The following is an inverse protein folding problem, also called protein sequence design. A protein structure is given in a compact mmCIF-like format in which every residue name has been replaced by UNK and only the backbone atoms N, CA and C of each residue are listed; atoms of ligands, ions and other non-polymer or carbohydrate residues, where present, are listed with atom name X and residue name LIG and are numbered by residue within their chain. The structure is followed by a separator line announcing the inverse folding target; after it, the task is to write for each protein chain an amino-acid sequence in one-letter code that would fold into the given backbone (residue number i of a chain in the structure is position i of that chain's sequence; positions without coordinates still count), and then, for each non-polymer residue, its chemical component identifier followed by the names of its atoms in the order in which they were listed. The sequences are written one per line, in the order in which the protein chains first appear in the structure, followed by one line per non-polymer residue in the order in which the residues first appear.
data_IF_626088875295
#
_entry.id   IF_626088875295
#
_cell.length_a   1.000
_cell.length_b   1.000
_cell.length_c   1.000
_cell.angle_alpha   90.00
_cell.angle_beta   90.00
_cell.angle_gamma   90.00
#
_symmetry.space_group_name_H-M   'P 1'
#
loop_
_entity.id
_entity.type
_entity.pdbx_description
1 polymer ?
#
# COMPACT_ATOMS: atom_id res chain seq x y z
N UNK A 1 -15.41 -4.65 -2.04
CA UNK A 1 -16.09 -4.01 -0.81
C UNK A 1 -14.98 -2.96 -0.29
N UNK A 2 -14.94 -1.61 -1.20
CA UNK A 2 -14.10 -0.71 -0.49
C UNK A 2 -14.31 -0.07 0.65
N UNK A 3 -14.84 -0.71 2.22
CA UNK A 3 -15.23 -1.13 2.90
C UNK A 3 -16.05 1.04 3.22
N UNK A 4 -15.32 1.57 4.64
CA UNK A 4 -16.06 2.71 4.77
C UNK A 4 -16.29 3.76 3.94
N UNK A 5 -14.87 3.92 3.09
CA UNK A 5 -14.48 5.09 2.56
C UNK A 5 -15.25 5.43 1.36
N UNK A 6 -16.33 4.82 0.86
CA UNK A 6 -16.95 4.87 -0.19
C UNK A 6 -18.41 5.43 0.44
N UNK A 7 -18.69 4.87 1.76
CA UNK A 7 -19.60 5.20 2.45
C UNK A 7 -19.54 6.61 2.80
N UNK A 8 -18.58 7.76 2.77
CA UNK A 8 -17.84 9.22 2.73
C UNK A 8 -18.90 9.66 1.32
N UNK A 9 -19.20 10.90 1.68
CA UNK A 9 -19.76 11.67 0.45
C UNK A 9 -18.48 12.08 0.06
N UNK A 10 -18.38 12.74 -1.18
CA UNK A 10 -17.12 13.21 -2.36
C UNK A 10 -16.55 14.72 -1.51
N UNK A 11 -17.41 15.61 -0.77
CA UNK A 11 -16.91 16.62 0.56
C UNK A 11 -16.03 15.80 1.29
N UNK A 12 -16.82 14.68 2.32
CA UNK A 12 -16.34 14.09 3.26
C UNK A 12 -14.56 13.41 3.05
N UNK A 13 -14.58 12.73 1.86
CA UNK A 13 -13.14 12.43 1.42
C UNK A 13 -12.34 13.36 1.47
N UNK A 14 -12.59 14.10 0.37
CA UNK A 14 -12.33 15.31 0.02
C UNK A 14 -11.28 15.92 1.32
N UNK A 15 -12.27 16.45 2.82
CA UNK A 15 -11.48 16.92 4.03
C UNK A 15 -10.95 15.92 4.97
N UNK A 16 -10.86 14.70 4.82
CA UNK A 16 -10.49 13.20 5.45
C UNK A 16 -8.91 13.26 4.58
N UNK A 17 -8.59 13.25 3.26
CA UNK A 17 -7.66 13.33 2.19
C UNK A 17 -7.13 14.14 2.39
N UNK A 18 -7.01 15.93 2.53
CA UNK A 18 -6.28 16.61 2.81
C UNK A 18 -5.90 16.80 4.28
N UNK A 19 -6.27 16.29 5.11
CA UNK A 19 -5.82 16.12 6.39
C UNK A 19 -4.39 15.09 6.14
N UNK A 20 -4.74 14.03 5.95
CA UNK A 20 -3.91 13.17 5.72
C UNK A 20 -2.63 13.66 4.70
N UNK A 21 -2.56 14.12 3.39
CA UNK A 21 -2.12 14.70 2.41
C UNK A 21 -1.19 15.60 3.29
N UNK A 22 -1.94 16.71 4.30
CA UNK A 22 -1.08 17.87 5.08
C UNK A 22 -0.17 17.21 5.62
N UNK A 23 -0.50 16.03 6.36
CA UNK A 23 0.65 15.08 7.39
C UNK A 23 1.21 14.65 6.46
N UNK A 24 1.57 14.35 5.01
CA UNK A 24 2.40 13.64 4.14
C UNK A 24 2.15 12.32 4.16
N UNK A 25 0.93 12.22 4.02
CA UNK A 25 0.61 10.85 4.07
C UNK A 25 -0.41 10.74 2.75
N UNK A 26 -0.31 9.71 2.01
CA UNK A 26 -1.43 8.91 1.02
C UNK A 26 -1.90 7.60 1.47
N UNK A 27 -3.60 7.76 0.99
CA UNK A 27 -4.15 7.12 1.14
C UNK A 27 -4.67 6.21 -0.22
N UNK A 28 -4.31 5.22 -0.29
CA UNK A 28 -4.32 3.82 -0.81
C UNK A 28 -5.48 2.76 -0.72
N UNK A 29 -5.75 1.86 -1.41
CA UNK A 29 -6.88 0.61 -1.65
C UNK A 29 -5.94 -0.51 -1.63
N UNK A 30 -6.36 -1.09 -1.17
CA UNK A 30 -5.47 -3.11 -1.40
C UNK A 30 -6.57 -3.47 -1.77
N UNK A 31 -6.07 -4.09 -2.96
CA UNK A 31 -7.10 -4.91 -4.36
C UNK A 31 -6.42 -6.48 -3.93
N UNK A 32 -7.70 -6.97 -3.58
CA UNK A 32 -7.52 -8.70 -2.93
C UNK A 32 -7.31 -9.14 -1.58
N UNK A 33 -6.27 -9.70 -1.59
CA UNK A 33 -5.84 -10.27 -0.43
C UNK A 33 -6.16 -11.76 -0.22
N UNK A 34 -5.49 -12.47 1.39
CA UNK A 34 -5.88 -13.94 1.16
C UNK A 34 -6.94 -14.49 0.85
N UNK A 35 -8.01 -13.65 0.67
CA UNK A 35 -9.44 -14.53 0.28
C UNK A 35 -9.56 -14.43 -1.18
N UNK A 36 -9.34 -13.85 -2.00
CA UNK A 36 -9.30 -13.94 -3.70
C UNK A 36 -7.97 -14.66 -4.43
N UNK A 37 -8.22 -14.85 -4.97
CA UNK A 37 -7.40 -16.01 -6.01
C UNK A 37 -7.91 -15.41 -7.85
N UNK A 38 -7.48 -14.38 -8.51
CA UNK A 38 -8.57 -13.70 -9.87
C UNK A 38 -7.59 -14.55 -10.16
N UNK A 39 -6.76 -15.12 -10.43
CA UNK A 39 -5.88 -15.62 -11.87
C UNK A 39 -6.53 -17.50 -11.82
N UNK A 40 -7.05 -17.82 -10.73
CA UNK A 40 -7.44 -19.55 -10.27
C UNK A 40 -8.69 -19.21 -10.26
N UNK A 41 -9.60 -18.15 -10.52
CA UNK A 41 -10.76 -17.48 -10.80
C UNK A 41 -11.39 -17.38 -12.23
N UNK A 42 -10.29 -17.10 -12.97
CA UNK A 42 -10.29 -16.63 -13.81
C UNK A 42 -10.92 -15.19 -14.80
N UNK A 43 -10.19 -14.43 -13.73
CA UNK A 43 -10.75 -12.80 -14.10
C UNK A 43 -10.22 -12.09 -15.03
N UNK A 44 -10.12 -11.67 -16.04
CA UNK A 44 -9.32 -10.84 -16.59
C UNK A 44 -8.67 -9.90 -16.36
N UNK A 45 -7.21 -9.83 -16.47
CA UNK A 45 -6.25 -8.85 -15.87
C UNK A 45 -6.54 -7.42 -16.27
N UNK A 46 -6.94 -7.77 -17.36
CA UNK A 46 -7.16 -5.74 -17.91
C UNK A 46 -8.36 -5.35 -17.78
N UNK A 47 -9.71 -6.33 -17.52
CA UNK A 47 -10.83 -5.78 -17.05
C UNK A 47 -10.93 -5.20 -15.75
N UNK A 48 -9.97 -6.37 -15.04
CA UNK A 48 -10.01 -5.97 -13.55
C UNK A 48 -8.96 -4.79 -13.36
N UNK A 49 -7.66 -4.54 -13.91
CA UNK A 49 -7.32 -3.21 -13.65
C UNK A 49 -7.98 -1.96 -14.32
N UNK A 50 -8.76 -1.93 -15.15
CA UNK A 50 -9.40 -0.66 -15.63
C UNK A 50 -10.98 -0.50 -14.52
N UNK A 51 -11.27 -1.61 -13.68
CA UNK A 51 -12.01 -1.33 -12.95
C UNK A 51 -11.43 -1.05 -11.74
N UNK A 52 -10.05 -1.35 -10.82
CA UNK A 52 -9.81 -0.68 -10.00
C UNK A 52 -8.95 0.41 -9.95
N UNK A 53 -8.81 0.54 -11.15
CA UNK A 53 -7.87 1.96 -11.73
C UNK A 53 -8.76 3.01 -11.68
N UNK A 54 -9.76 2.86 -12.27
CA UNK A 54 -11.34 3.20 -11.81
C UNK A 54 -11.86 3.92 -10.58
N UNK A 55 -11.77 2.98 -9.88
CA UNK A 55 -11.95 2.98 -8.69
C UNK A 55 -11.60 4.10 -7.86
N UNK A 56 -9.70 3.70 -8.06
CA UNK A 56 -9.30 4.76 -7.23
C UNK A 56 -9.26 6.29 -7.54
N UNK A 57 -9.77 6.54 -9.22
CA UNK A 57 -10.00 7.82 -9.81
C UNK A 57 -11.61 8.47 -8.98
N UNK A 58 -12.37 7.40 -9.35
CA UNK A 58 -13.35 7.63 -8.87
C UNK A 58 -13.85 8.04 -6.98
N UNK A 59 -13.39 7.42 -6.14
CA UNK A 59 -13.33 7.76 -5.02
C UNK A 59 -11.96 8.38 -4.67
N UNK A 60 -11.39 9.14 -5.58
CA UNK A 60 -10.45 9.92 -4.86
C UNK A 60 -9.21 9.59 -4.02
N UNK A 61 -8.71 8.47 -4.26
CA UNK A 61 -7.54 7.51 -3.54
C UNK A 61 -6.55 8.32 -4.20
N UNK A 62 -5.13 8.06 -3.53
CA UNK A 62 -3.87 8.22 -4.32
C UNK A 62 -3.13 7.00 -4.80
N UNK A 63 -3.84 5.87 -4.34
CA UNK A 63 -3.52 5.00 -5.34
C UNK A 63 -4.04 3.38 -5.19
N UNK A 64 -3.45 1.97 -4.81
CA UNK A 64 -3.58 1.02 -5.36
C UNK A 64 -2.58 0.18 -4.82
N UNK A 65 -2.61 -0.89 -3.48
CA UNK A 65 -1.58 -1.85 -3.58
C UNK A 65 -1.93 -3.61 -4.38
N UNK A 66 -1.31 -3.89 -4.59
CA UNK A 66 -1.69 -5.04 -5.29
C UNK A 66 -1.39 -6.15 -4.44
N UNK A 67 -2.74 -6.69 -3.56
CA UNK A 67 -2.31 -7.94 -2.36
C UNK A 67 -2.68 -9.21 -3.19
N UNK A 68 -1.81 -10.03 -4.81
CA UNK A 68 -2.01 -10.73 -4.77
C UNK A 68 -1.57 -11.81 -3.94
N UNK A 69 -2.50 -12.90 -3.68
CA UNK A 69 -2.62 -14.02 -2.50
C UNK A 69 -2.81 -15.35 -3.34
N UNK A 70 -3.07 -15.59 -4.60
CA UNK A 70 -3.50 -16.75 -5.45
C UNK A 70 -2.33 -17.54 -5.81
N UNK A 71 -2.23 -18.15 -4.39
CA UNK A 71 -1.07 -19.31 -4.34
C UNK A 71 -1.49 -20.61 -5.07
N UNK A 72 -2.92 -20.89 -5.85
CA UNK A 72 -3.35 -21.63 -6.48
C UNK A 72 -2.37 -21.51 -7.40
N UNK A 73 -2.65 -20.34 -8.05
CA UNK A 73 -1.76 -20.01 -9.34
C UNK A 73 -0.26 -19.82 -9.40
N UNK A 74 0.67 -19.46 -8.30
CA UNK A 74 2.16 -19.06 -8.37
C UNK A 74 2.29 -20.61 -7.99
N UNK A 75 1.37 -21.71 -7.38
CA UNK A 75 2.10 -22.87 -7.26
C UNK A 75 1.66 -24.12 -8.35
N UNK A 76 0.88 -23.60 -9.41
CA UNK A 76 1.51 -24.19 -10.84
C UNK A 76 2.66 -24.10 -10.94
N UNK A 77 3.58 -22.80 -11.03
CA UNK A 77 4.78 -23.05 -11.53
C UNK A 77 4.86 -22.94 -13.35
N UNK A 78 3.82 -22.03 -14.02
CA UNK A 78 3.39 -22.68 -15.74
C UNK A 78 3.93 -21.71 -16.08
N UNK A 79 4.35 -20.14 -15.08
CA UNK A 79 4.11 -18.63 -15.19
C UNK A 79 2.36 -17.92 -15.91
N UNK A 80 1.09 -18.62 -15.58
CA UNK A 80 0.42 -17.93 -15.46
C UNK A 80 -0.62 -17.12 -14.85
N UNK A 81 0.63 -16.85 -13.36
CA UNK A 81 0.13 -15.88 -12.57
C UNK A 81 1.03 -15.08 -12.59
N UNK A 82 2.62 -14.72 -13.37
CA UNK A 82 3.15 -13.67 -13.82
C UNK A 82 2.45 -13.08 -14.80
N UNK A 83 1.95 -14.18 -16.07
CA UNK A 83 1.24 -13.45 -17.32
C UNK A 83 0.23 -12.95 -16.89
N UNK A 84 -0.71 -13.01 -15.92
CA UNK A 84 -2.08 -12.87 -15.47
C UNK A 84 -1.44 -11.39 -14.84
N UNK A 85 -0.46 -10.95 -13.48
CA UNK A 85 0.22 -10.00 -13.17
C UNK A 85 1.17 -9.17 -14.00
N UNK A 86 1.21 -9.00 -14.66
CA UNK A 86 2.36 -8.38 -15.89
C UNK A 86 1.25 -8.07 -17.02
N UNK A 87 0.50 -8.20 -17.17
CA UNK A 87 -1.14 -7.96 -18.30
C UNK A 87 -1.94 -6.97 -16.99
N UNK A 88 -2.20 -7.23 -16.00
CA UNK A 88 -3.12 -6.21 -14.67
C UNK A 88 -1.87 -5.19 -14.87
N UNK A 89 -0.95 -5.33 -14.21
CA UNK A 89 -0.41 -4.00 -14.07
C UNK A 89 0.29 -3.27 -15.06
N UNK A 90 0.37 -3.51 -16.36
CA UNK A 90 0.55 -2.98 -17.63
C UNK A 90 -0.63 -2.13 -17.87
N UNK A 91 -1.98 -2.88 -18.18
CA UNK A 91 -3.14 -2.36 -17.68
C UNK A 91 -3.64 -1.01 -16.71
N UNK A 92 -3.21 -1.46 -15.78
CA UNK A 92 -3.43 -0.51 -14.82
C UNK A 92 -3.04 0.72 -14.85
N UNK A 93 -1.69 0.97 -14.96
CA UNK A 93 -0.67 1.97 -15.21
C UNK A 93 -1.22 2.78 -16.38
N UNK A 94 -1.77 2.41 -17.25
CA UNK A 94 -2.64 3.15 -18.69
C UNK A 94 -3.59 4.05 -17.55
N UNK A 95 -4.36 3.35 -16.38
CA UNK A 95 -5.40 3.81 -15.89
C UNK A 95 -5.01 5.44 -14.71
N UNK A 96 -3.77 4.78 -14.14
CA UNK A 96 -3.09 5.36 -12.64
C UNK A 96 -1.19 5.48 -13.35
N UNK A 97 -1.53 6.31 -14.64
CA UNK A 97 0.29 6.88 -14.58
C UNK A 97 1.55 7.03 -13.64
N UNK A 98 2.28 6.68 -13.67
CA UNK A 98 3.53 6.50 -13.21
C UNK A 98 3.50 7.92 -13.00
N UNK A 99 4.05 8.27 -11.60
CA UNK A 99 4.65 9.59 -10.91
C UNK A 99 2.52 10.41 -10.41
N UNK A 100 1.70 10.08 -10.81
CA UNK A 100 0.84 10.33 -10.02
C UNK A 100 0.11 9.67 -9.63
N UNK A 101 0.03 8.51 -9.55
CA UNK A 101 -0.56 7.52 -8.64
C UNK A 101 0.38 6.56 -8.13
N UNK A 102 0.36 6.03 -6.89
CA UNK A 102 0.97 4.93 -6.47
C UNK A 102 0.55 3.79 -6.32
N UNK A 103 1.26 2.94 -7.30
CA UNK A 103 1.15 1.44 -7.47
C UNK A 103 2.41 0.60 -7.15
N UNK A 104 1.65 -0.31 -5.89
CA UNK A 104 2.28 -1.22 -5.24
C UNK A 104 2.09 -2.68 -5.13
N UNK A 105 2.74 -3.71 -5.06
CA UNK A 105 2.14 -5.08 -4.62
C UNK A 105 2.54 -5.60 -3.45
N UNK A 106 2.05 -6.25 -2.85
CA UNK A 106 2.35 -7.17 -1.81
C UNK A 106 2.17 -8.80 -1.69
N UNK A 107 3.66 -8.94 -2.58
CA UNK A 107 4.08 -10.26 -2.39
C UNK A 107 4.98 -11.12 -1.53
N UNK A 108 4.66 -12.41 -1.29
CA UNK A 108 5.22 -13.15 -0.13
C UNK A 108 6.88 -12.94 -0.20
N UNK A 109 7.91 -13.22 0.63
CA UNK A 109 8.90 -13.36 0.10
C UNK A 109 9.82 -14.23 -0.48
N UNK A 110 9.14 -15.71 -0.31
CA UNK A 110 9.74 -16.62 -1.26
C UNK A 110 9.32 -16.19 -3.02
N UNK A 111 8.53 -16.05 -3.25
CA UNK A 111 7.97 -15.82 -4.30
C UNK A 111 8.78 -14.79 -5.33
N UNK A 112 10.01 -14.16 -4.84
CA UNK A 112 11.38 -13.92 -5.57
C UNK A 112 12.56 -15.20 -5.84
N UNK A 113 12.19 -16.36 -5.41
CA UNK A 113 12.85 -17.42 -5.53
C UNK A 113 12.69 -17.93 -7.25
N UNK A 114 13.17 -17.42 -8.10
CA UNK A 114 12.50 -18.03 -9.59
C UNK A 114 12.71 -19.41 -9.58
N UNK A 115 14.07 -20.20 -9.49
CA UNK A 115 14.25 -21.36 -9.04
C UNK A 115 13.16 -21.94 -8.32
N UNK A 116 12.21 -21.78 -7.70
CA UNK A 116 10.95 -22.34 -6.71
C UNK A 116 10.03 -22.47 -7.90
N UNK A 117 9.82 -21.39 -8.54
CA UNK A 117 9.14 -21.46 -10.26
C UNK A 117 9.03 -21.56 -11.35
N UNK A 118 10.15 -22.65 -11.71
CA UNK A 118 9.91 -22.91 -13.02
C UNK A 118 11.29 -21.33 -13.99
N UNK A 119 11.47 -20.79 -13.37
CA UNK A 119 12.34 -19.68 -14.05
C UNK A 119 11.14 -18.42 -14.04
N UNK A 120 10.51 -18.27 -12.92
CA UNK A 120 9.06 -17.53 -13.00
C UNK A 120 9.23 -16.69 -12.06
N UNK A 121 7.87 -16.37 -11.26
CA UNK A 121 8.37 -15.29 -9.23
C UNK A 121 7.97 -13.46 -9.65
N UNK A 122 7.97 -13.44 -8.83
CA UNK A 122 8.37 -11.65 -8.52
C UNK A 122 9.75 -11.35 -9.52
N UNK A 123 10.76 -11.75 -8.88
CA UNK A 123 12.33 -11.48 -9.98
C UNK A 123 11.87 -12.03 -11.31
N UNK A 124 11.03 -12.20 -12.10
CA UNK A 124 10.43 -12.71 -13.52
C UNK A 124 9.59 -11.28 -13.65
N UNK A 125 8.73 -11.26 -12.73
CA UNK A 125 7.35 -10.06 -12.84
C UNK A 125 8.28 -8.44 -12.88
N UNK A 126 9.46 -8.34 -12.23
CA UNK A 126 10.42 -7.11 -11.90
C UNK A 126 10.92 -7.11 -13.05
N UNK A 127 11.65 -7.83 -13.86
CA UNK A 127 12.36 -7.64 -15.34
C UNK A 127 11.12 -7.48 -16.37
N UNK A 128 9.93 -7.88 -16.24
CA UNK A 128 8.94 -7.07 -17.53
C UNK A 128 8.49 -5.89 -16.99
N UNK A 129 7.98 -5.56 -15.83
CA UNK A 129 6.80 -4.88 -15.24
C UNK A 129 7.36 -3.75 -14.68
N UNK A 130 8.49 -4.48 -13.28
CA UNK A 130 9.30 -3.65 -12.27
C UNK A 130 9.46 -2.10 -12.42
N UNK A 131 9.44 -1.48 -13.52
CA UNK A 131 9.19 -0.12 -13.98
C UNK A 131 7.52 0.36 -13.50
N UNK A 132 7.03 -0.53 -13.74
CA UNK A 132 5.88 -0.04 -13.76
C UNK A 132 4.95 -0.27 -12.54
N UNK A 133 6.03 -0.98 -11.39
CA UNK A 133 5.75 -0.60 -9.84
C UNK A 133 6.56 0.21 -8.91
N UNK A 134 5.82 0.88 -7.97
CA UNK A 134 6.74 1.87 -7.28
C UNK A 134 7.58 1.36 -6.88
N UNK A 135 6.98 0.02 -5.59
CA UNK A 135 7.79 -0.46 -4.85
C UNK A 135 6.80 -1.63 -4.32
N UNK A 136 7.83 -3.13 -3.66
CA UNK A 136 7.01 -4.05 -3.14
C UNK A 136 7.10 -4.42 -1.60
N UNK A 137 5.56 -4.32 -0.73
CA UNK A 137 5.77 -4.32 0.51
C UNK A 137 5.60 -5.98 0.39
N UNK A 138 6.81 -6.29 0.51
CA UNK A 138 7.18 -7.49 0.91
C UNK A 138 6.70 -8.54 2.10
N UNK A 139 5.80 -9.33 2.46
CA UNK A 139 5.57 -10.07 3.17
C UNK A 139 6.61 -11.10 3.69
N UNK A 140 7.28 -10.59 4.79
CA UNK A 140 8.09 -11.37 5.59
C UNK A 140 7.24 -11.95 6.88
N UNK A 141 6.35 -12.66 6.61
CA UNK A 141 5.64 -13.28 7.37
C UNK A 141 4.52 -14.38 6.77
N UNK A 142 3.59 -15.34 7.66
CA UNK A 142 2.81 -16.24 7.58
C UNK A 142 3.70 -17.17 5.82
N UNK A 143 4.81 -17.49 6.22
CA UNK A 143 5.31 -18.23 5.32
C UNK A 143 6.48 -19.59 6.08
N UNK A 144 6.03 -20.15 6.77
CA UNK A 144 6.41 -21.13 7.86
C UNK A 144 6.63 -21.12 9.05
N UNK A 145 6.79 -21.35 10.25
CA UNK A 145 7.09 -21.39 11.64
C UNK A 145 8.73 -21.01 11.81
N UNK A 146 8.90 -19.90 12.33
CA UNK A 146 9.72 -19.24 13.04
C UNK A 146 10.75 -18.61 11.61
N UNK A 147 10.33 -18.81 10.07
CA UNK A 147 11.29 -17.90 9.39
C UNK A 147 10.55 -16.72 9.49
N UNK A 148 11.62 -15.43 9.55
CA UNK A 148 11.88 -14.18 9.79
C UNK A 148 11.24 -13.25 10.99
N UNK A 149 11.12 -14.35 11.85
CA UNK A 149 11.29 -14.02 12.92
C UNK A 149 12.15 -12.85 14.23
N UNK A 150 13.72 -13.03 13.39
CA UNK A 150 14.63 -12.59 13.64
C UNK A 150 14.99 -11.76 12.62
N UNK A 151 15.58 -10.65 12.88
CA UNK A 151 16.53 -9.43 11.71
C UNK A 151 17.19 -10.14 10.51
N UNK A 152 18.21 -11.23 10.99
CA UNK A 152 19.02 -12.14 9.85
C UNK A 152 18.14 -12.78 9.08
N UNK A 153 16.85 -13.41 9.31
CA UNK A 153 16.24 -14.03 8.54
C UNK A 153 15.18 -13.32 7.56
N UNK A 154 15.22 -12.07 8.23
CA UNK A 154 14.30 -10.96 7.60
C UNK A 154 15.13 -10.05 6.12
N UNK A 155 16.43 -9.70 6.64
CA UNK A 155 16.92 -8.37 5.88
C UNK A 155 18.25 -9.69 5.30
N UNK A 156 18.84 -10.89 5.83
CA UNK A 156 20.16 -10.62 5.40
C UNK A 156 20.62 -12.46 4.58
N UNK A 157 19.83 -13.49 5.97
CA UNK A 157 20.03 -14.94 5.05
C UNK A 157 18.52 -15.59 5.59
N UNK A 158 18.07 -16.52 5.09
CA UNK A 158 16.99 -17.42 5.44
C UNK A 158 17.30 -18.71 5.33
N UNK A 159 16.88 -19.81 6.38
CA UNK A 159 17.66 -20.82 6.21
C UNK A 159 16.38 -21.95 5.88
N UNK A 160 15.01 -21.30 6.05
CA UNK A 160 14.19 -22.46 5.38
C UNK A 160 13.74 -21.86 3.97
N UNK A 161 13.61 -20.53 4.00
CA UNK A 161 13.72 -20.24 2.27
C UNK A 161 14.82 -19.63 1.56
N UNK A 162 16.15 -19.94 1.59
CA UNK A 162 16.96 -19.58 0.63
C UNK A 162 17.18 -19.01 0.15
N UNK A 163 17.59 -17.77 -0.52
CA UNK A 163 17.38 -16.42 -1.23
C UNK A 163 15.84 -15.52 -1.21
N UNK A 164 15.28 -15.59 -0.17
CA UNK A 164 14.31 -15.19 0.29
C UNK A 164 14.41 -13.55 1.15
N UNK A 165 15.65 -13.66 1.67
CA UNK A 165 15.63 -12.09 2.34
C UNK A 165 15.87 -10.88 1.74
N UNK A 166 15.71 -9.56 2.11
CA UNK A 166 15.89 -8.62 1.71
C UNK A 166 17.24 -8.40 0.92
N UNK A 167 18.37 -8.81 1.22
CA UNK A 167 19.59 -8.51 0.38
C UNK A 167 20.00 -9.31 -0.16
N UNK A 168 19.15 -10.94 -0.26
CA UNK A 168 19.04 -11.85 -1.21
C UNK A 168 18.56 -11.62 -2.08
N UNK A 169 17.37 -11.01 -2.28
CA UNK A 169 16.65 -10.82 -3.30
C UNK A 169 16.91 -9.51 -4.23
N UNK A 170 18.10 -8.35 -3.68
CA UNK A 170 18.35 -7.79 -4.09
C UNK A 170 19.48 -8.36 -5.02
N UNK A 171 20.14 -9.05 -4.57
CA UNK A 171 20.58 -9.54 -4.98
C UNK A 171 20.79 -10.41 -6.26
N UNK A 172 19.43 -10.56 -6.67
CA UNK A 172 18.88 -10.53 -7.90
C UNK A 172 18.48 -9.86 -9.19
N UNK A 173 18.50 -8.38 -8.38
CA UNK A 173 18.20 -7.31 -9.10
C UNK A 173 17.49 -6.39 -8.85
N UNK A 174 16.91 -6.62 -7.93
CA UNK A 174 15.52 -5.78 -7.75
C UNK A 174 16.18 -4.45 -6.59
N UNK A 175 15.53 -3.78 -6.41
CA UNK A 175 16.35 -2.50 -6.15
C UNK A 175 16.30 -2.37 -4.81
N UNK A 176 16.86 -1.98 -3.97
CA UNK A 176 16.76 -2.13 -2.60
C UNK A 176 15.56 -1.12 -1.86
N UNK A 177 15.62 -0.02 -2.76
CA UNK A 177 14.63 1.20 -1.87
C UNK A 177 13.68 0.94 -3.11
N UNK A 178 13.02 -0.41 -3.71
CA UNK A 178 11.71 -1.03 -4.17
C UNK A 178 11.03 -2.21 -2.91
N UNK A 179 12.26 -2.70 -1.86
CA UNK A 179 12.00 -3.83 -0.72
C UNK A 179 11.54 -3.26 0.17
N UNK A 180 10.24 -2.99 0.48
CA UNK A 180 9.91 -2.61 1.47
C UNK A 180 9.96 -3.87 2.57
N UNK A 181 9.92 -3.86 4.19
CA UNK A 181 9.98 -4.76 4.52
C UNK A 181 8.39 -5.21 5.33
N UNK A 182 7.79 -5.76 5.19
CA UNK A 182 5.90 -6.36 5.57
C UNK A 182 6.31 -6.86 6.78
N UNK A 183 5.74 -6.66 7.69
CA UNK A 183 5.55 -7.59 9.13
C UNK A 183 4.68 -7.16 10.25
N UNK A 184 3.95 -8.39 10.81
CA UNK A 184 2.76 -8.23 11.71
C UNK A 184 3.33 -6.91 13.16
N UNK A 185 2.78 -5.99 12.98
CA UNK A 185 2.14 -5.04 13.61
C UNK A 185 2.17 -6.00 15.55
N UNK A 186 1.01 -7.11 15.47
CA UNK A 186 1.28 -7.22 16.70
C UNK A 186 1.51 -8.76 16.90
N UNK A 187 1.25 -9.58 17.85
CA UNK A 187 1.57 -10.95 17.76
C UNK A 187 0.55 -12.01 17.52
N UNK A 188 -1.09 -11.38 17.61
CA UNK A 188 -2.18 -11.82 17.15
C UNK A 188 -2.52 -11.74 15.73
N UNK A 189 -1.59 -10.35 15.31
CA UNK A 189 -2.23 -10.14 13.69
C UNK A 189 -1.64 -10.93 12.39
N UNK A 190 -0.58 -12.06 12.81
CA UNK A 190 -0.43 -13.06 12.07
C UNK A 190 -0.12 -14.14 12.65
N UNK A 191 -0.07 -15.38 11.67
CA UNK A 191 0.77 -16.69 12.15
C UNK A 191 1.94 -16.92 12.78
N UNK A 192 2.87 -16.07 12.19
CA UNK A 192 4.10 -16.14 12.47
C UNK A 192 4.73 -14.94 11.80
N UNK A 193 6.58 -14.36 11.93
CA UNK A 193 6.79 -13.57 11.65
C UNK A 193 6.87 -12.37 12.37
N UNK A 194 6.15 -12.54 13.17
CA UNK A 194 5.98 -11.22 14.42
C UNK A 194 7.52 -11.01 15.14
N UNK A 195 7.87 -9.49 15.33
CA UNK A 195 8.91 -9.21 15.80
C UNK A 195 8.63 -7.78 16.90
N UNK A 196 9.30 -7.58 18.09
CA UNK A 196 8.55 -6.13 19.03
C UNK A 196 8.67 -5.51 17.92
N UNK A 197 8.51 -4.02 18.47
CA UNK A 197 8.23 -2.85 17.90
C UNK A 197 9.53 -2.29 18.10
N UNK A 198 10.33 -2.73 18.92
CA UNK A 198 12.08 -2.49 19.58
C UNK A 198 13.07 -3.61 18.44
N UNK A 199 13.08 -4.48 18.57
CA UNK A 199 13.25 -5.35 17.45
C UNK A 199 13.32 -4.91 16.49
N UNK A 200 12.02 -4.92 15.55
CA UNK A 200 12.15 -4.30 14.41
C UNK A 200 12.95 -3.12 14.41
N UNK A 201 12.57 -1.95 14.70
CA UNK A 201 13.73 -0.64 14.83
C UNK A 201 14.83 -0.86 14.50
N UNK A 202 15.26 -1.93 15.72
CA UNK A 202 17.22 -2.23 15.83
C UNK A 202 17.20 -2.98 14.54
N UNK A 203 15.96 -3.65 13.74
CA UNK A 203 16.73 -5.13 12.56
C UNK A 203 16.88 -3.63 11.08
N UNK A 204 15.82 -2.37 11.21
CA UNK A 204 15.53 -1.86 10.26
C UNK A 204 17.16 -0.40 10.52
N UNK A 205 17.73 -0.73 11.57
CA UNK A 205 18.76 0.24 11.83
C UNK A 205 20.25 -0.33 11.08
N UNK A 206 20.19 -2.04 11.47
CA UNK A 206 21.34 -2.89 10.93
C UNK A 206 21.15 -2.54 9.51
N UNK A 207 20.20 -2.84 8.72
CA UNK A 207 19.43 -3.07 7.38
C UNK A 207 19.62 -1.49 6.54
N UNK A 208 19.47 -0.38 7.23
CA UNK A 208 19.81 0.76 6.79
C UNK A 208 20.99 1.00 6.89
N UNK A 209 22.29 0.33 7.49
CA UNK A 209 23.78 0.60 7.87
C UNK A 209 24.46 -0.17 6.72
N UNK A 210 23.62 -1.17 6.42
CA UNK A 210 24.17 -2.26 4.83
C UNK A 210 23.66 -1.84 3.67
N UNK A 211 22.70 -0.61 3.76
CA UNK A 211 22.20 0.16 2.49
C UNK A 211 21.00 0.07 2.21
N UNK A 212 20.31 -0.67 2.52
CA UNK A 212 18.61 -0.73 2.58
C UNK A 212 18.20 0.49 2.91
N UNK A 213 17.37 1.07 2.12
CA UNK A 213 16.24 2.40 1.94
C UNK A 213 14.86 2.48 2.18
N UNK A 214 14.14 1.01 1.57
CA UNK A 214 12.71 1.13 0.87
C UNK A 214 11.42 1.65 2.51
N UNK A 215 11.44 1.08 2.80
CA UNK A 215 10.09 0.77 3.91
C UNK A 215 9.97 0.28 4.94
N UNK A 216 9.09 0.29 5.63
CA UNK A 216 7.99 -0.80 6.44
C UNK A 216 6.59 -0.90 5.83
N UNK A 217 6.52 -2.13 5.96
CA UNK A 217 4.69 -1.57 6.23
C UNK A 217 4.27 -2.94 7.48
N UNK A 218 3.50 -2.38 7.89
CA UNK A 218 2.27 -2.73 9.11
C UNK A 218 1.19 -3.79 8.97
N UNK A 219 1.26 -5.00 9.02
CA UNK A 219 0.13 -5.70 9.49
C UNK A 219 -0.43 -5.91 10.42
N UNK A 220 -1.88 -5.64 11.19
CA UNK A 220 -2.60 -4.89 10.84
C UNK A 220 -3.00 -3.80 11.70
N UNK A 221 -3.74 -2.37 10.74
CA UNK A 221 -4.07 -1.55 11.92
C UNK A 221 -5.50 -2.75 12.46
N UNK A 222 -5.81 -1.99 13.75
CA UNK A 222 -5.31 -0.95 14.66
C UNK A 222 -3.60 -1.26 15.42
N UNK A 223 -3.09 -2.62 15.41
CA UNK A 223 -1.92 -2.00 16.23
C UNK A 223 -0.92 -1.26 15.79
N UNK A 224 -0.38 -1.64 14.28
CA UNK A 224 0.38 -1.06 13.57
C UNK A 224 -0.13 0.52 13.31
N UNK A 225 -0.63 1.24 14.76
CA UNK A 225 -0.95 2.74 14.70
C UNK A 225 0.19 3.51 14.68
N UNK A 226 -0.17 5.09 14.82
CA UNK A 226 0.79 5.98 15.00
C UNK A 226 1.91 6.15 15.62
N UNK A 227 1.71 5.40 16.65
CA UNK A 227 2.90 5.35 18.23
C UNK A 227 3.90 4.42 17.69
N UNK A 228 3.02 2.84 16.83
CA UNK A 228 4.37 1.77 16.33
C UNK A 228 5.04 1.91 15.36
N UNK A 229 4.19 3.10 14.32
CA UNK A 229 5.36 3.76 13.14
C UNK A 229 5.83 4.58 13.99
N UNK A 230 6.08 5.35 14.65
CA UNK A 230 6.70 6.34 14.83
C UNK A 230 8.30 5.57 15.72
N UNK A 231 7.84 4.83 16.21
CA UNK A 231 8.79 4.03 17.30
C UNK A 231 9.84 2.71 16.21
N UNK A 232 9.14 2.60 15.35
CA UNK A 232 9.58 1.97 13.89
C UNK A 232 10.55 2.42 12.85
N UNK A 233 10.34 3.61 12.72
CA UNK A 233 11.05 4.79 12.09
C UNK A 233 11.83 5.24 12.59
N UNK A 234 12.31 5.39 14.16
CA UNK A 234 13.17 5.55 15.03
C UNK A 234 14.58 4.95 14.34
N UNK A 235 14.19 3.50 13.87
CA UNK A 235 15.67 2.83 13.50
C UNK A 235 15.86 2.99 12.23
N UNK A 236 14.84 3.87 11.50
CA UNK A 236 15.16 3.97 9.91
C UNK A 236 16.30 5.15 9.97
N UNK A 237 16.87 6.16 10.67
CA UNK A 237 17.72 7.27 10.56
C UNK A 237 19.03 6.55 9.84
N UNK A 238 18.77 7.45 8.98
CA UNK A 238 20.02 7.78 7.90
C UNK A 238 19.63 6.89 6.60
N UNK A 239 18.40 6.53 6.70
CA UNK A 239 17.91 6.01 5.03
C UNK A 239 17.65 7.11 4.16
N UNK A 240 18.44 6.77 3.07
CA UNK A 240 18.19 8.13 2.21
C UNK A 240 17.54 7.33 0.99
N UNK A 241 16.54 7.68 1.17
CA UNK A 241 15.01 7.29 0.29
C UNK A 241 15.53 7.38 -1.40
N UNK A 242 14.91 6.51 -1.83
CA UNK A 242 14.91 6.42 -3.22
C UNK A 242 14.14 7.53 -4.12
N UNK A 243 14.42 7.46 -5.57
CA UNK A 243 13.00 8.75 -5.69
C UNK A 243 11.95 8.59 -5.40
N UNK A 244 11.50 9.23 -4.65
CA UNK A 244 9.97 8.58 -4.22
C UNK A 244 8.98 9.25 -5.15
N UNK A 245 8.10 8.68 -5.96
CA UNK A 245 7.00 8.60 -6.64
C UNK A 245 6.18 10.45 -6.02
N UNK A 246 7.01 11.29 -5.83
CA UNK A 246 6.04 12.54 -5.45
C UNK A 246 4.80 12.82 -5.82
N UNK A 247 3.68 12.41 -5.52
CA UNK A 247 2.88 12.68 -6.08
C UNK A 247 2.15 14.31 -6.33
N UNK A 248 2.51 14.86 -7.20
CA UNK A 248 2.49 15.98 -7.74
C UNK A 248 1.17 16.75 -7.30
N UNK A 249 0.72 17.99 -6.68
CA UNK A 249 -0.38 18.69 -6.55
C UNK A 249 -1.42 18.53 -7.88
N UNK A 250 -2.43 17.92 -7.51
CA UNK A 250 -3.45 17.69 -8.79
C UNK A 250 -3.57 18.71 -9.12
N UNK A 251 -3.61 18.94 -10.72
CA UNK A 251 -4.47 19.84 -10.80
C UNK A 251 -5.91 19.42 -11.15
N UNK A 252 -7.05 20.36 -11.09
CA UNK A 252 -8.01 20.26 -11.40
C UNK A 252 -8.47 19.16 -12.28
N UNK A 253 -8.84 17.60 -12.10
CA UNK A 253 -9.32 16.94 -13.45
C UNK A 253 -10.30 17.36 -13.72
N UNK A 254 -10.43 17.28 -15.21
CA UNK A 254 -11.86 17.47 -16.08
C UNK A 254 -13.01 16.75 -15.36
N UNK A 255 -14.04 17.32 -15.03
CA UNK A 255 -15.13 16.26 -14.64
C UNK A 255 -15.21 15.03 -15.31
N UNK A 256 -14.66 14.04 -14.24
CA UNK A 256 -15.49 12.56 -15.28
C UNK A 256 -16.74 12.36 -14.31
N UNK A 257 -17.43 12.20 -15.22
CA UNK A 257 -19.43 11.74 -15.20
C UNK A 257 -19.27 10.59 -13.54
N UNK A 258 -19.48 11.14 -12.57
CA UNK A 258 -20.08 9.81 -11.65
C UNK A 258 -20.59 9.01 -11.92
N UNK A 259 -20.67 7.05 -11.40
CA UNK A 259 -21.45 6.50 -11.49
C UNK A 259 -22.64 6.91 -10.76
N UNK A 260 -24.20 6.77 -12.46
CA UNK A 260 -24.67 6.61 -11.83
C UNK A 260 -25.84 6.33 -10.76
N UNK A 261 -26.74 6.55 -10.07
CA UNK A 261 -27.09 5.79 -8.55
C UNK A 261 -28.31 5.53 -9.83
N UNK A 262 -28.62 3.61 -10.32
CA UNK A 262 -29.67 3.20 -11.20
C UNK A 262 -31.28 3.79 -10.28
N UNK A 263 -31.46 4.83 -10.94
CA UNK A 263 -32.79 4.80 -11.44
C UNK A 263 -33.65 3.97 -12.34
N UNK A 264 -34.84 3.44 -12.01
CA UNK A 264 -35.50 2.95 -12.90
C UNK A 264 -36.89 4.51 -13.48
N UNK A 265 -36.65 4.32 -14.81
CA UNK A 265 -36.99 4.17 -16.04
C UNK A 265 -35.11 4.97 -16.66
N UNK A 266 -34.33 4.38 -17.13
CA UNK A 266 -33.71 4.95 -17.96
C UNK A 266 -32.90 3.86 -18.12
N UNK A 267 -33.03 3.24 -19.69
CA UNK A 267 -32.20 2.62 -20.60
C UNK A 267 -30.68 3.08 -20.55
N UNK A 268 -30.18 1.66 -19.75
CA UNK A 268 -28.51 1.71 -20.27
C UNK A 268 -28.03 0.99 -20.93
N UNK A 269 -27.00 1.59 -21.88
CA UNK A 269 -26.77 1.28 -22.81
C UNK A 269 -25.14 0.06 -22.07
N UNK A 270 -24.98 -1.01 -23.18
CA UNK A 270 -23.85 -1.49 -22.61
C UNK A 270 -22.72 -0.70 -21.97
N UNK A 271 -21.89 -0.71 -20.90
CA UNK A 271 -20.67 -0.44 -20.45
C UNK A 271 -20.94 0.66 -19.62
N UNK A 272 -22.22 1.16 -19.13
CA UNK A 272 -22.45 1.89 -18.12
C UNK A 272 -21.88 1.40 -16.66
N UNK A 273 -22.06 2.08 -15.53
CA UNK A 273 -21.77 1.52 -14.15
C UNK A 273 -22.66 2.11 -13.46
N UNK A 274 -23.50 1.56 -12.81
CA UNK A 274 -24.41 1.63 -12.01
C UNK A 274 -24.61 1.42 -10.41
N UNK A 275 -24.73 2.28 -9.29
CA UNK A 275 -24.65 1.50 -7.93
C UNK A 275 -26.22 1.16 -8.09
N UNK A 276 -26.85 -0.47 -7.70
CA UNK A 276 -27.27 -0.74 -6.80
C UNK A 276 -27.40 -1.56 -6.00
N UNK A 277 -28.14 -1.84 -4.98
CA UNK A 277 -28.53 -2.32 -3.44
C UNK A 277 -26.69 -2.66 -3.30
N UNK A 278 -26.09 -1.37 -2.93
CA UNK A 278 -24.60 -1.01 -2.42
C UNK A 278 -24.11 -1.97 -3.15
N UNK A 279 -24.34 -2.50 -4.82
CA UNK A 279 -23.08 -3.03 -5.47
C UNK A 279 -23.03 -2.78 -6.88
N UNK A 280 -21.89 -2.42 -7.22
CA UNK A 280 -21.54 -1.71 -8.04
C UNK A 280 -21.60 -3.09 -9.27
N UNK A 281 -22.32 -2.39 -10.63
CA UNK A 281 -22.78 -3.22 -11.62
C UNK A 281 -22.49 -3.03 -12.82
N UNK A 282 -21.61 -3.24 -14.11
CA UNK A 282 -21.70 -3.10 -15.40
C UNK A 282 -22.90 -3.47 -16.34
N UNK A 283 -23.66 -2.54 -16.64
CA UNK A 283 -24.37 -2.78 -17.66
C UNK A 283 -24.05 -3.52 -19.11
N UNK A 284 -24.58 -4.95 -19.33
CA UNK A 284 -24.16 -5.34 -21.09
C UNK A 284 -25.06 -5.07 -21.95
N UNK A 285 -26.21 -4.22 -21.16
CA UNK A 285 -27.26 -3.56 -21.93
C UNK A 285 -28.72 -4.11 -20.79
N UNK A 286 -29.30 -2.63 -20.34
CA UNK A 286 -30.22 -3.04 -19.74
C UNK A 286 -32.07 -1.81 -20.35
N UNK A 287 -32.81 -2.43 -20.16
CA UNK A 287 -34.44 -2.19 -20.74
C UNK A 287 -35.14 -1.79 -19.77
N UNK A 288 -36.20 -1.03 -20.08
CA UNK A 288 -36.92 -0.29 -19.29
C UNK A 288 -37.48 -2.04 -17.72
N UNK A 289 -37.33 -2.64 -18.09
CA UNK A 289 -38.12 -4.39 -16.93
C UNK A 289 -36.47 -4.32 -16.44
N UNK A 290 -35.15 -3.96 -16.89
CA UNK A 290 -34.11 -4.80 -15.91
C UNK A 290 -34.07 -4.32 -15.35
N UNK A 291 -33.56 -4.96 -14.23
CA UNK A 291 -32.66 -4.71 -12.86
C UNK A 291 -31.23 -5.04 -12.73
N UNK A 292 -30.42 -4.65 -12.00
CA UNK A 292 -28.85 -4.80 -11.66
C UNK A 292 -29.18 -6.58 -11.28
N UNK A 293 -28.33 -7.34 -11.62
CA UNK A 293 -28.44 -8.50 -11.01
C UNK A 293 -29.20 -9.83 -11.60
N UNK A 294 -30.14 -9.48 -12.69
CA UNK A 294 -30.49 -10.20 -13.65
C UNK A 294 -30.10 -11.04 -14.45
N UNK A 295 -30.99 -11.94 -15.33
CA UNK A 295 -29.65 -12.64 -16.35
C UNK A 295 -28.86 -11.69 -17.39
N UNK A 296 -29.15 -10.30 -17.52
CA UNK A 296 -28.21 -9.24 -17.97
C UNK A 296 -27.28 -8.68 -17.20
N UNK A 297 -26.80 -9.78 -16.56
CA UNK A 297 -26.04 -8.88 -15.62
C UNK A 297 -24.64 -9.96 -15.05
N UNK A 298 -23.35 -9.42 -14.68
CA UNK A 298 -22.28 -10.25 -14.07
C UNK A 298 -21.98 -9.71 -12.65
N UNK A 299 -22.16 -10.30 -11.77
CA UNK A 299 -21.87 -10.10 -10.49
C UNK A 299 -20.07 -9.33 -10.08
N UNK A 300 -20.10 -8.33 -9.07
CA UNK A 300 -19.01 -7.85 -8.91
C UNK A 300 -17.86 -8.69 -7.92
N UNK A 301 -16.92 -8.90 -7.93
CA UNK A 301 -16.48 -9.21 -6.48
C UNK A 301 -15.74 -8.32 -5.57
N UNK A 302 -15.94 -8.50 -3.97
CA UNK A 302 -15.49 -7.57 -3.64
C UNK A 302 -13.84 -7.54 -3.71
N UNK A 303 -13.53 -6.36 -3.26
CA UNK A 303 -12.66 -6.19 -2.89
C UNK A 303 -12.34 -5.99 -1.81
N UNK A 304 -11.48 -6.35 -0.76
CA UNK A 304 -11.48 -6.39 0.56
C UNK A 304 -10.24 -5.53 0.95
N UNK A 305 -10.13 -4.56 1.76
CA UNK A 305 -9.37 -4.21 2.42
C UNK A 305 -8.65 -2.92 2.25
N UNK A 306 -8.11 -1.72 3.08
CA UNK A 306 -7.64 -0.67 2.98
C UNK A 306 -6.14 -0.60 3.25
N UNK A 307 -5.22 -0.10 2.72
CA UNK A 307 -3.54 0.14 3.15
C UNK A 307 -3.68 1.79 3.43
N UNK A 308 -3.37 1.72 4.44
CA UNK A 308 -2.33 3.35 4.52
C UNK A 308 -1.32 3.16 3.87
N UNK A 309 -1.11 4.34 3.09
CA UNK A 309 0.87 4.60 2.96
C UNK A 309 1.22 6.03 3.44
N UNK A 310 2.26 5.71 4.18
CA UNK A 310 2.52 6.76 4.59
C UNK A 310 4.11 6.90 3.96
N UNK A 311 3.94 8.37 3.20
CA UNK A 311 4.89 9.04 2.94
C UNK A 311 5.37 10.05 2.94
N UNK A 312 6.59 10.63 3.91
CA UNK A 312 7.03 10.90 4.63
C UNK A 312 8.05 12.26 4.13
N UNK A 313 7.85 12.85 3.42
CA UNK A 313 8.84 13.69 2.79
C UNK A 313 9.24 14.91 3.34
N UNK A 314 10.41 14.77 4.14
CA UNK A 314 11.65 15.82 4.91
C UNK A 314 12.05 16.69 4.05
N UNK A 315 12.01 17.69 4.33
CA UNK A 315 12.96 18.56 3.32
C UNK A 315 13.86 19.54 4.30
N UNK A 316 14.85 18.68 4.51
CA UNK A 316 16.12 19.33 5.74
C UNK A 316 16.25 21.38 4.97
N UNK A 317 15.62 22.09 5.35
CA UNK A 317 16.23 23.43 5.26
C UNK A 317 18.01 23.37 6.20
N UNK A 318 18.93 23.41 5.52
CA UNK A 318 20.47 23.61 5.63
C UNK A 318 20.07 24.84 6.35
N UNK A 319 20.24 25.42 7.60
CA UNK A 319 20.88 26.49 8.22
C UNK A 319 22.28 27.03 8.26
N UNK A 320 22.50 27.61 7.47
CA UNK A 320 24.33 27.99 7.09
C UNK A 320 24.40 28.21 8.71
N UNK A 321 25.76 27.72 9.29
CA UNK A 321 26.39 28.10 10.28
C UNK A 321 27.78 29.58 9.83
N UNK A 322 27.28 30.71 10.70
CA UNK A 322 28.01 31.26 10.99
C UNK A 322 28.83 31.35 12.08
N UNK A 323 30.71 31.11 12.10
CA UNK A 323 30.85 30.98 13.52
C UNK A 323 31.03 32.75 14.13
N UNK A 324 31.28 32.10 15.38
CA UNK A 324 31.44 33.05 16.71
C UNK A 324 32.48 32.76 18.00
N UNK A 325 33.45 32.98 18.13
CA UNK A 325 34.23 32.57 18.61
C UNK A 325 33.80 33.12 20.54
N UNK A 326 34.39 32.22 21.43
CA UNK A 326 34.66 32.87 23.09
C UNK A 326 33.54 33.02 24.02
N UNK A 327 34.65 32.18 25.41
CA UNK A 327 34.13 32.62 26.52
C UNK A 327 33.03 32.08 27.14
N UNK A 328 33.38 31.09 28.38
CA UNK A 328 32.21 30.54 29.31
C UNK A 328 31.78 31.19 29.73
N UNK A 329 30.22 31.11 29.91
CA UNK A 329 29.25 31.30 31.18
C UNK A 329 28.16 31.13 31.07
N UNK A 330 28.03 30.25 32.32
CA UNK A 330 26.22 29.78 32.88
C UNK A 330 25.47 30.72 32.68
N UNK A 331 24.29 30.55 31.47
CA UNK A 331 23.01 31.49 31.77
C UNK A 331 22.52 30.42 31.52
N UNK A 332 20.88 31.29 32.80
CA UNK A 332 19.73 30.12 33.19
C UNK A 332 18.93 30.61 31.94
N UNK A 333 18.78 29.43 30.87
CA UNK A 333 17.33 29.32 30.12
C UNK A 333 15.84 29.23 30.97
N UNK A 334 15.50 30.54 30.98
CA UNK A 334 14.15 30.57 31.09
C UNK A 334 13.47 30.05 29.54
N UNK A 335 13.40 29.00 28.92
CA UNK A 335 12.46 28.56 27.61
C UNK A 335 11.80 28.78 27.89
N UNK A 336 10.78 29.58 26.94
CA UNK A 336 9.21 30.22 26.26
C UNK A 336 9.08 28.50 25.70
N UNK A 337 7.52 28.03 26.29
CA UNK A 337 7.24 27.39 26.01
C UNK A 337 7.00 27.13 24.87
N UNK A 338 7.03 26.26 23.79
CA UNK A 338 7.28 26.70 22.09
C UNK A 338 5.76 26.18 21.43
N UNK A 339 5.40 26.84 20.92
CA UNK A 339 3.42 26.73 20.53
C UNK A 339 2.74 25.28 19.59
N UNK A 340 3.90 24.54 20.27
CA UNK A 340 3.44 22.75 19.27
C UNK A 340 3.14 22.21 20.11
N UNK A 341 2.99 22.01 21.51
CA UNK A 341 2.05 20.90 22.36
C UNK A 341 1.01 21.42 21.92
N UNK A 342 0.47 22.69 22.39
CA UNK A 342 -0.99 22.66 22.25
C UNK A 342 -1.93 22.29 21.33
N UNK A 343 -1.18 21.92 19.73
CA UNK A 343 -1.75 21.52 18.85
C UNK A 343 -1.85 20.38 18.13
N UNK A 344 -1.20 19.51 18.52
CA UNK A 344 -1.14 17.88 18.58
C UNK A 344 -2.25 17.66 19.78
N UNK A 345 -2.25 18.41 21.02
CA UNK A 345 -3.32 17.88 22.23
C UNK A 345 -4.37 18.16 21.46
N UNK A 346 -4.89 18.75 20.94
CA UNK A 346 -6.31 19.66 20.43
C UNK A 346 -6.64 18.25 18.96
N UNK A 347 -5.77 17.81 18.72
CA UNK A 347 -6.46 16.55 17.30
C UNK A 347 -6.49 15.22 17.88
N UNK A 348 -5.88 15.44 19.04
CA UNK A 348 -6.36 14.10 20.18
C UNK A 348 -7.82 13.99 20.50
N UNK A 349 -8.47 14.88 20.87
CA UNK A 349 -9.47 15.32 21.14
C UNK A 349 -10.52 14.70 20.30
N UNK A 350 -10.73 15.07 18.69
CA UNK A 350 -11.19 14.48 17.88
C UNK A 350 -11.33 13.10 17.49
N UNK A 351 -10.30 12.46 17.99
CA UNK A 351 -10.21 11.20 17.50
C UNK A 351 -11.00 10.09 18.80
N UNK A 352 -11.28 10.82 19.86
CA UNK A 352 -12.58 9.86 20.41
C UNK A 352 -14.02 9.80 19.92
N UNK A 353 -14.39 10.82 18.65
CA UNK A 353 -15.33 10.44 18.09
C UNK A 353 -15.82 9.96 16.58
N UNK A 354 -15.34 8.71 16.40
CA UNK A 354 -15.37 8.24 15.29
C UNK A 354 -14.59 6.60 15.36
N UNK A 355 -14.47 5.34 16.15
CA UNK A 355 -13.97 4.66 16.19
C UNK A 355 -14.53 3.59 15.12
N UNK A 356 -14.90 3.67 13.99
CA UNK A 356 -14.88 3.18 12.70
C UNK A 356 -14.02 2.82 11.59
N UNK A 357 -12.50 2.91 11.89
CA UNK A 357 -11.82 2.75 10.41
C UNK A 357 -11.65 1.40 10.09
N UNK A 358 -12.13 1.19 9.49
CA UNK A 358 -11.79 -0.55 9.29
C UNK A 358 -9.93 -0.71 7.89
N UNK A 359 -9.25 0.35 8.36
CA UNK A 359 -7.80 -0.10 7.55
C UNK A 359 -7.32 -1.46 8.10
N UNK A 360 -6.82 -2.55 7.18
CA UNK A 360 -6.49 -3.68 7.79
C UNK A 360 -4.60 -3.60 7.51
N UNK A 361 -4.10 -1.75 7.51
CA UNK A 361 -2.72 -2.25 6.87
C UNK A 361 -2.20 -0.86 6.76
N UNK A 362 -0.98 -0.27 7.29
CA UNK A 362 -0.48 0.56 7.84
C UNK A 362 1.43 0.50 7.12
N UNK A 363 1.60 1.14 5.84
CA UNK A 363 2.55 1.13 4.99
C UNK A 363 3.75 2.62 6.05
N UNK A 364 4.78 2.38 6.33
CA UNK A 364 5.22 3.27 6.55
C UNK A 364 6.59 3.50 5.68
N UNK A 365 6.57 4.56 4.78
CA UNK A 365 7.27 5.33 4.01
C UNK A 365 8.12 6.66 4.48
N UNK A 366 9.66 6.46 4.07
CA UNK A 366 10.33 7.92 4.18
C UNK A 366 10.49 8.81 3.26
#
# INVERSE_FOLDING_TARGET
NYGYWIELTAAQRATVKSQYNAAGIALCVSAYGSTASPTSAGLDPVAEAQRIGAAVIQYDLDGVDIDYEDFNAFNRKDGTAEAWLISFTTALRKVLPVGQYIVTHAPVSPWFISELYGGFGYTYIDQKVGNLIDWYNVQFYNRYHRVHDLCWSTYQFSSTWPKSSVFQIAARGISLDKLVIGKPAGPSDASNGYMTTSLLASCASQAVSMGWNAGIMAWEYPTGNSAWIKAVQAGMTGAKPGPTTTVSSRLPLPPLQPPLRFHPPPVYTGGVFVIYNNELWKANQWNDDEVPGGSASTPYVPIHSFHLVLVSNHTSQSGGKSSLSGSSHLEYYRGTYDVWEAKLLTLVGLWQVGSHLGAKSIIVQR
#
